data_IF_373744692176
#
_entry.id   IF_373744692176
#
_cell.length_a   1.000
_cell.length_b   1.000
_cell.length_c   1.000
_cell.angle_alpha   90.00
_cell.angle_beta   90.00
_cell.angle_gamma   90.00
#
_symmetry.space_group_name_H-M   'P 1'
#
loop_
_entity.id
_entity.type
_entity.pdbx_description
1 polymer ?
#
# COMPACT_ATOMS: atom_id res chain seq x y z
N UNK A 1 0.37 -10.03 -1.93
CA UNK A 1 0.98 -10.75 -1.28
C UNK A 1 2.04 -11.08 -2.33
N UNK A 2 3.79 -11.09 -2.43
CA UNK A 2 4.65 -11.43 -3.19
C UNK A 2 5.34 -13.28 -2.64
N UNK A 3 5.52 -13.74 -3.55
CA UNK A 3 5.60 -14.98 -3.18
C UNK A 3 7.29 -15.56 -2.34
N UNK A 4 7.74 -13.87 -2.42
CA UNK A 4 9.24 -13.32 -1.80
C UNK A 4 8.99 -13.02 -0.62
N UNK A 5 7.92 -12.97 0.51
CA UNK A 5 7.51 -12.22 0.93
C UNK A 5 7.11 -10.50 1.37
N UNK A 6 7.39 -9.90 -0.04
CA UNK A 6 6.82 -8.49 0.13
C UNK A 6 5.26 -8.52 -0.39
N UNK A 7 5.04 -6.97 -0.31
CA UNK A 7 3.55 -6.59 -0.12
C UNK A 7 3.80 -5.56 -1.26
N UNK A 8 2.79 -5.95 -1.95
CA UNK A 8 2.35 -5.01 -3.21
C UNK A 8 1.34 -4.17 -3.20
N UNK A 9 1.00 -2.96 -2.70
CA UNK A 9 -0.57 -2.93 -2.39
C UNK A 9 -0.78 -1.64 -3.95
N UNK A 10 -2.16 -1.28 -4.41
CA UNK A 10 -2.24 -0.22 -5.29
C UNK A 10 -3.39 0.48 -4.09
N UNK A 11 -3.11 1.89 -4.07
CA UNK A 11 -3.84 2.29 -3.12
C UNK A 11 -4.28 3.80 -3.86
N UNK A 12 -5.83 3.65 -3.57
CA UNK A 12 -6.57 4.93 -4.69
C UNK A 12 -7.43 5.46 -3.97
N UNK A 13 -7.41 7.04 -3.73
CA UNK A 13 -8.83 8.05 -2.82
C UNK A 13 -7.89 9.22 -2.77
N UNK A 14 -8.52 10.37 -1.95
CA UNK A 14 -8.13 11.20 -1.70
C UNK A 14 -6.60 11.19 -1.36
N UNK A 15 -6.09 12.49 -1.77
CA UNK A 15 -4.45 12.78 -1.63
C UNK A 15 -4.41 12.33 -0.23
N UNK A 16 -5.18 13.59 0.70
CA UNK A 16 -4.94 12.93 2.11
C UNK A 16 -4.73 11.57 2.94
N UNK A 17 -5.76 11.30 2.14
CA UNK A 17 -5.87 9.07 2.90
C UNK A 17 -4.95 8.34 2.10
N UNK A 18 -4.34 8.92 0.98
CA UNK A 18 -3.43 8.08 0.45
C UNK A 18 -2.02 8.32 1.16
N UNK A 19 -2.31 9.63 1.30
CA UNK A 19 -0.66 10.39 2.34
C UNK A 19 -0.77 9.54 3.62
N UNK A 20 -1.42 9.67 4.32
CA UNK A 20 -1.76 8.97 5.79
C UNK A 20 -1.40 7.71 5.37
N UNK A 21 -2.20 7.11 4.32
CA UNK A 21 -1.52 5.23 4.25
C UNK A 21 0.16 4.97 4.13
N UNK A 22 0.53 5.76 3.21
CA UNK A 22 1.91 5.71 2.74
C UNK A 22 3.21 6.16 4.23
N UNK A 23 2.66 7.06 5.17
CA UNK A 23 3.47 7.21 5.89
C UNK A 23 2.79 5.82 7.04
N UNK A 24 1.92 5.19 7.51
CA UNK A 24 1.64 4.12 8.15
C UNK A 24 2.37 3.01 7.85
N UNK A 25 2.30 2.68 6.04
CA UNK A 25 3.17 1.52 5.57
C UNK A 25 4.18 1.70 5.94
N UNK A 26 5.18 2.81 6.31
CA UNK A 26 6.87 2.60 7.13
C UNK A 26 6.92 2.10 8.37
N UNK A 27 5.58 1.94 9.16
CA UNK A 27 5.78 1.59 10.09
C UNK A 27 5.23 0.10 9.93
N UNK A 28 3.98 0.17 9.58
CA UNK A 28 3.11 -1.28 9.28
C UNK A 28 2.73 -1.22 10.78
N UNK A 29 1.88 -2.87 10.81
CA UNK A 29 1.17 -3.09 12.21
C UNK A 29 2.23 -3.37 13.11
N UNK A 30 1.50 -3.60 14.24
CA UNK A 30 2.53 -3.96 15.24
C UNK A 30 3.20 -5.56 15.54
N UNK A 31 2.49 -6.40 14.26
CA UNK A 31 3.17 -7.48 14.45
C UNK A 31 4.44 -7.64 12.76
N UNK A 32 4.34 -6.92 12.05
CA UNK A 32 4.97 -6.50 11.09
C UNK A 32 6.04 -5.76 11.02
N UNK A 33 7.77 -6.18 10.60
CA UNK A 33 8.52 -5.61 10.44
C UNK A 33 8.57 -4.87 8.86
N UNK A 34 8.83 -3.55 9.18
CA UNK A 34 8.95 -2.89 7.51
C UNK A 34 10.49 -2.58 7.62
N UNK A 35 11.32 -3.69 6.62
CA UNK A 35 12.34 -3.18 6.28
C UNK A 35 12.85 -1.72 5.07
N UNK A 36 11.79 -1.81 3.93
CA UNK A 36 11.86 -0.65 2.94
C UNK A 36 10.64 -0.56 2.66
N UNK A 37 10.20 0.84 2.28
CA UNK A 37 9.23 0.67 1.39
C UNK A 37 9.61 1.90 0.31
N UNK A 38 8.87 1.24 -0.94
CA UNK A 38 9.14 1.74 -2.19
C UNK A 38 7.61 2.21 -2.61
N UNK A 39 7.99 3.99 -3.30
CA UNK A 39 6.74 4.11 -3.78
C UNK A 39 6.64 5.10 -4.92
N UNK A 40 5.77 4.44 -5.81
CA UNK A 40 5.50 4.93 -7.24
C UNK A 40 3.98 5.49 -7.76
N UNK A 41 4.20 6.47 -8.42
CA UNK A 41 3.22 6.99 -8.92
C UNK A 41 2.51 6.01 -9.71
N UNK A 42 0.84 5.64 -9.65
CA UNK A 42 0.03 4.87 -10.50
C UNK A 42 -0.04 5.53 -11.34
N UNK A 43 -0.16 5.29 -13.06
CA UNK A 43 -0.73 5.86 -13.99
C UNK A 43 -2.40 5.75 -14.42
N UNK A 44 -2.87 4.99 -13.63
CA UNK A 44 -4.37 4.34 -13.62
C UNK A 44 -4.88 3.47 -12.03
N UNK A 45 -5.90 4.18 -12.28
CA UNK A 45 -6.33 4.21 -10.72
C UNK A 45 -7.01 2.78 -10.94
N UNK A 46 -7.38 1.91 -9.81
CA UNK A 46 -8.36 0.16 -9.74
C UNK A 46 -9.67 0.36 -10.72
N UNK A 47 -10.27 -0.35 -10.93
CA UNK A 47 -11.60 -0.36 -11.56
C UNK A 47 -12.43 -0.78 -10.69
N UNK A 48 -11.66 -1.54 -9.68
CA UNK A 48 -12.66 -2.28 -8.12
C UNK A 48 -13.20 -1.53 -7.12
N UNK A 49 -14.08 -1.26 -7.11
CA UNK A 49 -14.50 -0.52 -5.92
C UNK A 49 -14.17 -1.47 -4.45
N UNK A 50 -13.55 -0.68 -3.50
CA UNK A 50 -13.66 -1.41 -2.18
C UNK A 50 -11.78 -1.52 -1.69
N UNK A 51 -11.95 -2.90 -0.97
CA UNK A 51 -10.05 -2.77 -0.25
C UNK A 51 -10.48 -4.62 -0.84
N UNK A 52 -9.10 -5.36 -1.15
CA UNK A 52 -9.00 -6.84 -1.53
C UNK A 52 -7.81 -6.99 -1.24
N UNK A 53 -7.48 -8.14 -0.21
CA UNK A 53 -6.14 -8.98 -0.44
C UNK A 53 -5.62 -10.07 -1.00
N UNK A 54 -5.35 -10.14 -1.84
CA UNK A 54 -4.50 -11.22 -3.08
C UNK A 54 -2.97 -11.49 -2.84
#
# INVERSE_FOLDING_TARGET
>A
NLPDGRVEALIAGPADAVNAMQAWLAHGPAWAHVEDLFIEDASEAPSLGGFYIR
#
